data_IF_867186764315
#
_entry.id   IF_867186764315
#
_cell.length_a   1.000
_cell.length_b   1.000
_cell.length_c   1.000
_cell.angle_alpha   90.00
_cell.angle_beta   90.00
_cell.angle_gamma   90.00
#
_symmetry.space_group_name_H-M   'P 1'
#
loop_
_entity.id
_entity.type
_entity.pdbx_description
1 polymer ?
#
# COMPACT_ATOMS: atom_id res chain seq x y z
N UNK A 1 -42.70 -4.23 -3.44
CA UNK A 1 -41.56 -4.06 -2.78
C UNK A 1 -40.69 -4.46 -2.97
N UNK A 2 -39.61 -3.68 -3.64
CA UNK A 2 -38.11 -3.68 -4.64
C UNK A 2 -37.07 -4.10 -3.97
N UNK A 3 -36.90 -5.89 -3.17
CA UNK A 3 -35.48 -5.46 -2.89
C UNK A 3 -34.11 -5.03 -3.46
N UNK A 4 -34.20 -3.91 -3.35
CA UNK A 4 -32.99 -2.94 -3.66
C UNK A 4 -31.67 -4.34 -3.53
N UNK A 5 -31.28 -4.72 -4.50
CA UNK A 5 -30.19 -5.67 -4.51
C UNK A 5 -29.07 -4.57 -3.97
N UNK A 6 -28.21 -5.15 -2.68
CA UNK A 6 -27.21 -4.65 -1.74
C UNK A 6 -25.66 -4.57 -2.70
N UNK A 7 -25.41 -3.35 -3.03
CA UNK A 7 -24.63 -3.64 -4.41
C UNK A 7 -23.40 -3.94 -3.39
N UNK A 8 -22.57 -4.46 -4.16
CA UNK A 8 -20.94 -5.23 -3.41
C UNK A 8 -20.06 -3.82 -2.95
N UNK A 9 -20.39 -3.43 -1.57
CA UNK A 9 -19.31 -2.27 -1.30
C UNK A 9 -17.86 -2.71 -1.35
N UNK A 10 -17.24 -1.79 -1.83
CA UNK A 10 -15.66 -1.44 -1.56
C UNK A 10 -14.92 -0.35 -1.02
N UNK A 11 -14.08 -0.56 -0.18
CA UNK A 11 -13.47 0.20 0.85
C UNK A 11 -12.45 1.09 -0.40
N UNK A 12 -12.18 2.42 -0.57
CA UNK A 12 -11.28 3.20 -0.83
C UNK A 12 -10.66 4.02 -0.17
N UNK A 13 -9.86 3.36 0.52
CA UNK A 13 -8.72 4.27 1.59
C UNK A 13 -7.98 5.12 1.21
N UNK A 14 -8.32 6.34 0.97
CA UNK A 14 -7.86 7.91 0.13
C UNK A 14 -7.68 8.84 0.91
N UNK A 15 -6.55 9.73 0.83
CA UNK A 15 -6.54 11.11 1.49
C UNK A 15 -7.44 12.40 0.88
N UNK A 16 -7.67 12.04 -0.68
CA UNK A 16 -8.77 12.59 -1.27
C UNK A 16 -9.74 12.45 -1.98
N UNK A 17 -10.68 11.84 -1.93
CA UNK A 17 -11.85 11.20 -2.51
C UNK A 17 -12.13 12.02 -3.78
N UNK A 18 -11.88 13.07 -3.89
CA UNK A 18 -12.26 13.72 -5.18
C UNK A 18 -10.78 14.28 -6.05
N UNK A 19 -9.52 13.54 -5.56
CA UNK A 19 -8.34 13.26 -6.62
C UNK A 19 -8.62 12.50 -7.53
N UNK A 20 -8.07 12.86 -8.89
CA UNK A 20 -8.03 12.55 -10.26
C UNK A 20 -8.73 10.56 -9.92
N UNK A 21 -7.45 10.37 -9.31
CA UNK A 21 -7.32 9.01 -9.14
C UNK A 21 -8.94 8.31 -8.49
N UNK A 22 -8.83 8.75 -7.49
CA UNK A 22 -10.11 8.31 -6.52
C UNK A 22 -11.27 8.79 -7.16
N UNK A 23 -11.33 9.35 -7.90
CA UNK A 23 -12.45 9.57 -8.92
C UNK A 23 -12.59 8.93 -10.24
N UNK A 24 -11.55 8.46 -10.70
CA UNK A 24 -11.58 7.24 -11.70
C UNK A 24 -11.91 6.03 -10.96
N UNK A 25 -11.01 5.65 -9.90
CA UNK A 25 -11.59 4.25 -8.83
C UNK A 25 -12.99 4.21 -8.66
N UNK A 26 -13.55 5.51 -8.00
CA UNK A 26 -15.07 5.22 -7.60
C UNK A 26 -15.91 5.36 -9.54
N UNK A 27 -15.51 5.61 -10.36
CA UNK A 27 -16.54 5.33 -11.54
C UNK A 27 -16.23 4.22 -11.82
N UNK A 28 -14.99 3.56 -11.59
CA UNK A 28 -14.97 2.06 -12.20
C UNK A 28 -15.70 1.35 -11.66
N UNK A 29 -15.65 1.39 -10.07
CA UNK A 29 -16.47 0.71 -9.00
C UNK A 29 -18.09 0.70 -9.25
N UNK A 30 -18.27 1.95 -9.34
CA UNK A 30 -20.24 2.35 -10.34
C UNK A 30 -20.18 1.55 -11.28
N UNK A 31 -19.43 1.53 -12.25
CA UNK A 31 -19.22 1.31 -13.61
C UNK A 31 -19.89 -0.28 -13.84
N UNK A 32 -19.25 -1.12 -12.93
CA UNK A 32 -19.05 -2.65 -12.33
C UNK A 32 -20.72 -3.22 -11.41
N UNK A 33 -21.24 -1.84 -11.36
CA UNK A 33 -21.94 -2.28 -10.02
C UNK A 33 -21.85 -2.32 -8.56
N UNK A 34 -20.26 -2.30 -8.02
CA UNK A 34 -20.62 -2.16 -6.51
C UNK A 34 -20.31 -0.16 -6.17
N UNK A 35 -20.54 -0.69 -4.89
CA UNK A 35 -20.80 1.05 -4.30
C UNK A 35 -19.58 1.24 -3.76
N UNK A 36 -18.57 2.42 -4.34
CA UNK A 36 -17.29 2.46 -3.13
C UNK A 36 -17.96 3.29 -2.28
N UNK A 37 -16.81 2.80 -1.14
CA UNK A 37 -16.69 3.78 0.20
C UNK A 37 -15.55 4.45 0.63
N UNK A 38 -14.94 5.20 0.16
CA UNK A 38 -13.85 6.65 0.53
C UNK A 38 -14.00 6.55 2.05
N UNK A 39 -12.67 6.15 2.59
CA UNK A 39 -12.85 6.77 3.93
C UNK A 39 -10.94 6.94 4.23
N UNK A 40 -10.72 7.39 5.25
CA UNK A 40 -8.95 7.78 5.63
C UNK A 40 -8.84 6.44 7.03
N UNK A 41 -7.07 6.53 6.94
CA UNK A 41 -7.14 5.47 8.38
C UNK A 41 -7.54 6.28 9.29
N UNK A 42 -7.63 7.53 9.94
CA UNK A 42 -8.11 8.02 10.96
C UNK A 42 -9.51 7.94 11.17
N UNK A 43 -10.26 7.36 10.01
CA UNK A 43 -11.63 6.89 10.36
C UNK A 43 -12.32 5.60 10.77
N UNK A 44 -11.03 4.47 10.76
CA UNK A 44 -11.39 3.29 11.37
C UNK A 44 -10.53 3.56 12.73
N UNK A 45 -11.50 2.72 13.55
CA UNK A 45 -11.72 2.16 14.88
C UNK A 45 -11.08 0.53 14.80
N UNK A 46 -9.91 0.58 15.45
CA UNK A 46 -9.55 -0.90 15.48
C UNK A 46 -9.67 -1.16 17.30
N UNK A 47 -10.13 -2.74 17.29
CA UNK A 47 -10.64 -2.80 18.56
C UNK A 47 -10.05 -4.34 18.89
N UNK A 48 -9.42 -4.90 20.38
CA UNK A 48 -9.04 -6.07 20.38
C UNK A 48 -9.83 -6.31 21.86
N UNK A 49 -10.33 -7.69 21.48
CA UNK A 49 -10.94 -8.12 22.89
C UNK A 49 -12.78 -7.67 22.75
N UNK A 50 -12.92 -7.06 21.36
CA UNK A 50 -14.12 -6.81 21.35
C UNK A 50 -14.84 -6.80 19.78
N UNK A 51 -15.84 -6.65 19.58
CA UNK A 51 -16.40 -6.74 18.33
C UNK A 51 -17.18 -5.39 17.61
N UNK A 52 -17.25 -4.65 16.53
CA UNK A 52 -16.60 -5.36 15.59
C UNK A 52 -15.16 -5.36 15.71
N UNK A 53 -14.62 -5.77 15.15
CA UNK A 53 -12.76 -5.81 15.52
C UNK A 53 -12.54 -4.42 14.89
N UNK A 54 -13.21 -4.26 13.54
CA UNK A 54 -12.78 -2.49 12.65
C UNK A 54 -14.22 -2.09 12.80
N UNK A 55 -14.36 -0.37 12.79
CA UNK A 55 -15.52 -0.12 12.81
C UNK A 55 -14.74 0.97 12.20
N UNK A 56 -16.05 1.92 10.57
CA UNK A 56 -16.39 3.42 10.60
C UNK A 56 -17.33 4.04 11.15
N UNK A 57 -17.73 4.78 11.81
CA UNK A 57 -18.71 5.43 12.81
C UNK A 57 -19.47 3.99 12.92
N UNK A 58 -20.66 3.76 12.58
CA UNK A 58 -21.26 2.49 12.51
C UNK A 58 -21.44 1.22 11.36
N UNK A 59 -20.07 1.63 10.67
CA UNK A 59 -19.81 0.54 9.67
C UNK A 59 -19.36 -0.55 10.43
N UNK A 60 -19.46 -1.48 10.01
CA UNK A 60 -18.92 -3.04 10.25
C UNK A 60 -17.75 -3.37 8.58
N UNK A 61 -16.58 -3.10 9.14
CA UNK A 61 -15.90 -3.21 8.22
C UNK A 61 -15.45 -4.34 7.37
N UNK A 62 -15.31 -5.36 8.65
CA UNK A 62 -15.14 -7.03 8.18
C UNK A 62 -16.88 -7.49 7.39
N UNK A 63 -17.62 -7.05 7.97
CA UNK A 63 -19.66 -7.75 7.41
C UNK A 63 -19.20 -6.57 6.60
N UNK A 64 -19.71 -5.30 6.29
CA UNK A 64 -20.45 -4.37 5.39
C UNK A 64 -19.82 -4.48 4.18
N UNK A 65 -17.98 -4.44 3.99
CA UNK A 65 -17.19 -4.29 3.18
C UNK A 65 -16.85 -5.64 2.28
N UNK A 66 -16.43 -5.57 1.14
CA UNK A 66 -16.15 -7.09 0.53
C UNK A 66 -14.34 -6.89 0.13
N UNK A 67 -14.20 -5.50 -0.31
CA UNK A 67 -12.70 -5.40 -0.01
C UNK A 67 -11.94 -4.43 0.00
N UNK A 68 -11.00 -3.63 0.14
CA UNK A 68 -10.48 -2.59 0.10
C UNK A 68 -9.45 -2.29 -0.54
N UNK A 69 -9.45 -1.33 -1.39
CA UNK A 69 -8.06 -0.67 -2.16
C UNK A 69 -7.69 0.68 -1.15
N UNK A 70 -5.89 0.11 -1.13
CA UNK A 70 -5.21 1.54 -0.42
C UNK A 70 -4.61 2.48 -1.40
N UNK A 71 -5.21 3.46 -1.33
CA UNK A 71 -4.34 4.74 -1.60
C UNK A 71 -3.68 6.40 -1.09
N UNK A 72 -2.54 6.57 -1.28
CA UNK A 72 -1.68 6.04 -0.61
C UNK A 72 -1.41 5.53 1.04
N UNK A 73 -0.83 4.61 1.59
CA UNK A 73 -0.55 5.21 3.06
C UNK A 73 -0.47 6.29 3.42
N UNK A 74 0.01 7.22 2.63
CA UNK A 74 0.09 9.00 3.18
C UNK A 74 1.56 8.93 3.64
N UNK A 75 1.40 10.39 4.54
CA UNK A 75 2.37 10.66 5.37
C UNK A 75 1.80 10.79 6.61
N UNK A 76 3.05 10.78 7.67
CA UNK A 76 2.47 10.49 8.96
C UNK A 76 4.32 10.68 9.63
N UNK A 77 3.82 10.28 11.51
CA UNK A 77 4.97 9.86 12.31
C UNK A 77 5.09 8.59 12.00
N UNK A 78 6.33 7.80 12.35
CA UNK A 78 7.17 6.68 11.93
C UNK A 78 5.65 5.65 12.69
N UNK A 79 5.65 6.35 13.98
CA UNK A 79 4.27 5.54 14.78
C UNK A 79 2.97 5.62 14.32
N UNK A 80 2.49 6.42 13.62
CA UNK A 80 1.47 6.06 12.50
C UNK A 80 1.78 5.34 11.15
N UNK A 81 2.70 5.67 10.73
CA UNK A 81 2.99 4.64 9.70
C UNK A 81 3.01 3.29 10.25
N UNK A 82 3.70 2.79 11.16
CA UNK A 82 3.61 1.66 11.53
C UNK A 82 2.50 1.29 12.01
N UNK A 83 1.63 1.95 13.08
CA UNK A 83 -0.01 1.46 13.26
C UNK A 83 -0.74 1.39 12.06
N UNK A 84 -0.66 2.47 11.10
CA UNK A 84 -1.47 1.99 9.33
C UNK A 84 -1.14 0.79 9.02
N UNK A 85 -0.07 0.11 8.79
CA UNK A 85 0.48 -1.36 8.54
C UNK A 85 0.16 -1.91 9.07
N UNK A 86 0.31 -2.16 10.90
CA UNK A 86 -0.45 -2.96 11.33
C UNK A 86 -2.40 -3.11 11.50
N UNK A 87 -3.07 -1.98 11.11
CA UNK A 87 -4.06 -2.02 10.73
C UNK A 87 -4.84 -3.22 9.77
N UNK A 88 -3.76 -2.41 8.75
CA UNK A 88 -4.20 -3.48 7.15
C UNK A 88 -3.40 -5.04 7.48
N UNK A 89 -2.20 -5.20 8.18
CA UNK A 89 -2.02 -6.75 8.31
C UNK A 89 -3.08 -7.78 9.42
N UNK A 90 -3.53 -6.77 10.03
CA UNK A 90 -4.41 -7.42 11.21
C UNK A 90 -6.03 -7.66 10.56
N UNK A 91 -6.42 -6.75 9.55
CA UNK A 91 -7.90 -6.63 8.50
C UNK A 91 -7.24 -7.71 7.80
N UNK A 92 -6.42 -7.85 6.76
CA UNK A 92 -5.95 -9.08 5.89
C UNK A 92 -5.88 -10.79 6.49
N UNK A 93 -5.54 -10.21 7.99
CA UNK A 93 -5.45 -12.33 8.81
C UNK A 93 -7.05 -12.48 9.40
N UNK A 94 -7.63 -11.07 9.15
CA UNK A 94 -9.07 -11.93 9.75
C UNK A 94 -9.14 -11.50 8.49
N UNK A 95 -9.60 -11.80 7.14
CA UNK A 95 -10.03 -11.88 6.07
C UNK A 95 -10.35 -10.74 5.44
N UNK A 96 -9.82 -9.91 5.22
CA UNK A 96 -10.34 -8.71 4.23
C UNK A 96 -9.84 -8.83 3.30
N UNK A 97 -10.25 -8.64 1.82
CA UNK A 97 -9.44 -8.69 1.00
C UNK A 97 -9.29 -7.04 0.54
N UNK A 98 -7.77 -7.17 0.52
CA UNK A 98 -7.31 -5.82 0.42
C UNK A 98 -5.91 -5.95 -0.92
N UNK A 99 -6.84 -4.69 -1.94
CA UNK A 99 -6.14 -5.15 -3.27
C UNK A 99 -4.77 -4.07 -3.45
N UNK A 100 -3.46 -4.65 -3.38
CA UNK A 100 -2.51 -4.33 -2.73
C UNK A 100 -1.98 -4.87 -1.41
N UNK A 101 -1.69 -6.48 -0.58
CA UNK A 101 -1.93 -6.34 0.45
C UNK A 101 -0.76 -5.70 1.23
N UNK A 102 -0.66 -5.57 2.51
CA UNK A 102 0.53 -5.08 3.42
C UNK A 102 1.91 -5.30 2.93
N UNK A 103 2.22 -6.27 2.41
CA UNK A 103 3.78 -7.04 2.27
C UNK A 103 3.92 -6.45 0.74
N UNK A 104 2.97 -6.12 0.02
CA UNK A 104 3.20 -5.71 -1.45
C UNK A 104 3.42 -3.82 -1.09
N UNK A 105 2.77 -3.57 -0.37
CA UNK A 105 3.10 -2.06 -0.28
C UNK A 105 3.43 -1.67 0.36
N UNK A 106 4.39 -2.56 1.64
CA UNK A 106 5.92 -2.50 1.98
C UNK A 106 7.00 -2.50 1.22
N UNK A 107 6.87 -3.38 0.61
CA UNK A 107 8.08 -4.12 -0.84
C UNK A 107 7.94 -2.58 -1.87
N UNK A 108 6.85 -2.16 -1.71
CA UNK A 108 6.99 -0.68 -3.05
C UNK A 108 7.03 0.38 -2.36
N UNK A 109 6.90 0.04 -1.66
CA UNK A 109 7.35 1.79 -0.74
C UNK A 109 8.63 2.07 -0.36
N UNK A 110 9.41 0.81 -0.01
CA UNK A 110 10.99 0.92 0.24
C UNK A 110 11.68 0.25 -0.89
N UNK A 111 12.84 1.76 -1.53
CA UNK A 111 13.38 1.51 -2.35
C UNK A 111 14.49 0.72 -2.44
N UNK A 112 15.37 0.82 -1.27
CA UNK A 112 16.26 -0.24 -0.94
C UNK A 112 15.46 -2.14 -1.17
N UNK A 113 14.92 -2.19 -0.57
CA UNK A 113 14.23 -3.40 -0.20
C UNK A 113 13.29 -4.10 -1.55
N UNK A 114 12.26 -3.29 -2.28
CA UNK A 114 12.61 -3.49 -3.82
C UNK A 114 13.54 -3.62 -4.88
N UNK A 115 14.42 -3.00 -4.80
CA UNK A 115 15.69 -3.27 -5.42
C UNK A 115 16.33 -4.30 -5.21
N UNK A 116 16.57 -4.50 -3.59
CA UNK A 116 17.14 -5.90 -3.21
C UNK A 116 16.19 -7.49 -4.06
N UNK A 117 15.06 -7.32 -3.56
CA UNK A 117 14.05 -8.22 -4.65
C UNK A 117 14.41 -8.67 -5.58
N UNK A 118 14.41 -7.07 -5.88
CA UNK A 118 14.66 -7.49 -7.90
C UNK A 118 15.78 -8.02 -8.49
N UNK A 119 17.01 -7.54 -7.80
CA UNK A 119 18.22 -8.23 -7.33
C UNK A 119 18.60 -9.82 -7.57
N UNK A 120 17.86 -9.75 -6.32
CA UNK A 120 17.99 -11.19 -5.67
C UNK A 120 17.29 -12.58 -7.05
N UNK A 121 16.21 -11.87 -7.23
CA UNK A 121 15.46 -12.38 -8.68
C UNK A 121 16.11 -12.64 -9.61
N UNK A 122 17.30 -11.93 -9.88
CA UNK A 122 17.62 -11.70 -11.02
C UNK A 122 17.39 -10.58 -12.27
N UNK A 123 16.84 -9.70 -11.98
CA UNK A 123 16.20 -8.58 -12.52
C UNK A 123 17.42 -7.36 -12.52
N UNK A 124 17.01 -6.52 -13.74
CA UNK A 124 18.12 -5.80 -13.82
C UNK A 124 17.77 -4.40 -13.19
N UNK A 125 19.04 -4.22 -12.40
CA UNK A 125 18.71 -2.80 -11.40
C UNK A 125 19.57 -2.04 -11.25
N UNK A 126 18.63 -0.44 -11.30
CA UNK A 126 20.21 0.54 -11.27
C UNK A 126 21.53 0.16 -10.52
N UNK A 127 22.71 0.77 -10.77
CA UNK A 127 23.80 0.57 -9.35
C UNK A 127 23.00 1.52 -7.99
N UNK A 128 22.45 1.24 -7.34
CA UNK A 128 22.04 1.82 -6.44
C UNK A 128 22.98 2.17 -4.85
N UNK A 129 23.10 2.99 -4.22
CA UNK A 129 23.70 3.05 -2.73
C UNK A 129 22.81 3.57 -1.56
N UNK A 130 22.55 2.96 -0.99
CA UNK A 130 21.66 3.54 0.17
C UNK A 130 22.34 3.84 1.85
N UNK A 131 22.44 4.59 2.60
CA UNK A 131 23.21 4.83 3.61
C UNK A 131 22.32 5.65 5.13
N UNK A 132 22.47 5.02 6.12
CA UNK A 132 22.02 6.33 7.06
C UNK A 132 22.68 7.55 7.20
N UNK A 133 23.66 7.28 6.83
CA UNK A 133 24.65 8.62 7.06
C UNK A 133 25.11 9.09 5.34
N UNK A 134 24.99 10.71 5.66
CA UNK A 134 25.20 11.55 4.69
C UNK A 134 26.21 11.12 3.92
N UNK A 135 27.56 10.87 4.67
CA UNK A 135 28.94 10.84 4.78
C UNK A 135 28.97 8.80 5.38
N UNK A 136 28.89 7.93 4.53
CA UNK A 136 29.23 6.84 4.73
C UNK A 136 30.81 6.56 4.85
N UNK A 137 31.66 5.87 5.87
CA UNK A 137 33.07 5.49 5.84
C UNK A 137 33.21 4.49 4.33
N UNK A 138 34.43 5.73 3.82
CA UNK A 138 34.85 4.82 2.49
C UNK A 138 34.18 4.75 1.04
N UNK A 139 33.51 5.39 1.10
CA UNK A 139 32.58 5.49 -0.54
C UNK A 139 33.26 6.59 -1.31
N UNK A 140 35.04 5.96 -1.90
CA UNK A 140 35.11 7.31 -2.44
C UNK A 140 34.11 7.08 -3.91
N UNK A 141 33.54 7.93 -4.08
CA UNK A 141 32.42 8.26 -5.34
C UNK A 141 33.12 7.87 -6.89
N UNK A 142 34.61 7.88 -6.87
CA UNK A 142 35.24 7.38 -8.01
C UNK A 142 35.32 5.72 -8.06
N UNK A 143 34.96 5.45 -7.41
CA UNK A 143 34.32 3.34 -7.36
C UNK A 143 33.21 3.14 -7.80
N UNK A 144 32.72 4.30 -8.17
CA UNK A 144 31.17 4.11 -9.31
C UNK A 144 31.47 4.17 -10.67
N UNK A 145 32.54 5.05 -10.88
CA UNK A 145 32.93 5.59 -12.25
C UNK A 145 33.97 4.49 -13.00
N UNK A 146 34.42 3.81 -12.25
CA UNK A 146 35.03 2.37 -12.89
C UNK A 146 34.42 1.07 -13.27
N UNK A 147 33.23 1.00 -12.28
CA UNK A 147 32.25 -0.13 -12.61
C UNK A 147 31.15 0.15 -14.39
N UNK A 148 31.86 1.14 -14.82
CA UNK A 148 31.09 1.56 -16.37
C UNK A 148 31.57 1.45 -17.50
N UNK A 149 32.52 -0.04 -17.53
CA UNK A 149 33.28 -0.13 -18.45
C UNK A 149 33.61 -1.66 -18.83
N UNK A 150 32.42 -2.67 -18.34
CA UNK A 150 32.82 -4.02 -17.94
C UNK A 150 31.60 -4.57 -18.15
N UNK A 151 30.72 -4.61 -19.32
CA UNK A 151 29.67 -5.44 -20.00
C UNK A 151 29.24 -5.16 -21.61
N UNK A 152 29.66 -4.20 -21.95
CA UNK A 152 30.03 -4.05 -23.31
C UNK A 152 31.71 -4.72 -24.37
N UNK A 153 31.01 -6.57 -25.20
CA UNK A 153 32.66 -7.00 -25.44
C UNK A 153 31.99 -8.01 -24.44
N UNK A 154 30.86 -9.12 -25.17
CA UNK A 154 30.69 -10.66 -26.15
C UNK A 154 29.41 -10.42 -26.53
N UNK A 155 29.71 -10.59 -27.97
CA UNK A 155 28.18 -10.42 -28.51
C UNK A 155 28.75 -10.08 -30.12
#
# INVERSE_FOLDING_TARGET
MSQKTRGMKVGILTRNEESWCSMQLKGSLIKYGASPICFRFRDLVAKVGFKPEFSMGETDVLADLRAIIVRPIGRGSLEEIIFRMDLLHRLKRLGMYILNPPSAIERSADKYYALSLLEEEGLPVPRTVVAESAEPPSLSWAGMSSLSRSSDLEG
#
